data_IF_772055327763
#
_entry.id   IF_772055327763
#
_cell.length_a   1.000
_cell.length_b   1.000
_cell.length_c   1.000
_cell.angle_alpha   90.00
_cell.angle_beta   90.00
_cell.angle_gamma   90.00
#
_symmetry.space_group_name_H-M   'P 1'
#
loop_
_entity.id
_entity.type
_entity.pdbx_description
1 polymer ?
#
# COMPACT_ATOMS: atom_id res chain seq x y z
N UNK A 1 -10.64 47.22 18.28
CA UNK A 1 -10.44 46.22 17.52
C UNK A 1 -9.81 45.10 18.08
N UNK A 2 -9.87 44.96 19.64
CA UNK A 2 -9.46 43.61 20.09
C UNK A 2 -10.26 42.26 19.70
N UNK A 3 -8.87 41.83 19.68
CA UNK A 3 -9.55 40.05 19.75
C UNK A 3 -8.98 39.74 20.88
N UNK A 4 -9.06 40.04 22.04
CA UNK A 4 -8.76 39.74 23.76
C UNK A 4 -9.98 39.25 24.09
N UNK A 5 -11.33 40.26 23.35
CA UNK A 5 -12.86 39.96 24.40
C UNK A 5 -13.96 39.09 23.25
N UNK A 6 -13.28 38.15 22.05
CA UNK A 6 -14.25 37.57 21.49
C UNK A 6 -13.89 36.14 21.77
N UNK A 7 -15.32 36.15 22.22
CA UNK A 7 -16.14 34.10 22.73
C UNK A 7 -15.26 33.62 22.54
N UNK A 8 -15.20 33.78 20.72
CA UNK A 8 -14.77 32.71 19.76
C UNK A 8 -13.20 32.57 19.79
N UNK A 9 -12.43 33.18 20.81
CA UNK A 9 -11.38 33.03 21.24
C UNK A 9 -11.00 31.53 21.51
N UNK A 10 -11.80 31.39 23.25
CA UNK A 10 -11.75 29.86 23.41
C UNK A 10 -12.16 28.72 22.70
N UNK A 11 -13.29 28.72 21.36
CA UNK A 11 -13.90 27.96 20.67
C UNK A 11 -12.50 27.94 19.75
N UNK A 12 -12.00 28.67 18.79
CA UNK A 12 -10.87 28.96 18.42
C UNK A 12 -9.62 28.18 18.47
N UNK A 13 -9.28 28.47 20.11
CA UNK A 13 -8.17 27.67 20.62
C UNK A 13 -8.25 26.28 21.18
N UNK A 14 -9.84 25.76 21.10
CA UNK A 14 -10.07 24.69 21.47
C UNK A 14 -9.55 23.65 19.87
N UNK A 15 -10.34 24.35 18.87
CA UNK A 15 -10.47 24.15 17.65
C UNK A 15 -8.60 23.48 17.00
N UNK A 16 -7.79 24.61 17.31
CA UNK A 16 -6.11 24.66 17.31
C UNK A 16 -5.74 23.22 18.00
N UNK A 17 -6.03 23.58 19.16
CA UNK A 17 -5.63 22.46 19.86
C UNK A 17 -6.07 20.68 19.81
N UNK A 18 -7.03 21.00 19.57
CA UNK A 18 -7.66 19.56 18.48
C UNK A 18 -6.90 19.21 17.56
N UNK A 19 -7.00 20.00 16.31
CA UNK A 19 -6.43 19.66 14.92
C UNK A 19 -4.71 19.58 15.44
N UNK A 20 -3.91 20.23 16.27
CA UNK A 20 -2.60 19.84 16.89
C UNK A 20 -2.57 18.42 17.65
N UNK A 21 -3.53 18.07 18.17
CA UNK A 21 -3.35 16.91 18.95
C UNK A 21 -3.65 15.23 18.00
N UNK A 22 -4.05 15.54 16.99
CA UNK A 22 -4.18 14.93 15.99
C UNK A 22 -3.73 14.70 14.49
N UNK A 23 -3.17 15.63 14.67
CA UNK A 23 -1.77 15.58 13.08
C UNK A 23 -0.84 14.65 13.87
N UNK A 24 -0.97 13.46 13.08
CA UNK A 24 0.07 12.46 12.79
C UNK A 24 1.15 12.73 11.81
N UNK A 25 2.52 12.71 11.79
CA UNK A 25 3.57 13.54 10.90
C UNK A 25 3.77 12.22 9.90
N UNK A 26 3.72 12.40 8.33
CA UNK A 26 4.16 11.63 7.69
C UNK A 26 5.26 10.53 8.12
N UNK A 27 5.93 10.79 8.92
CA UNK A 27 7.46 9.33 8.89
C UNK A 27 6.40 8.62 10.06
N UNK A 28 5.55 8.92 10.77
CA UNK A 28 5.27 8.19 11.68
C UNK A 28 4.24 7.09 10.83
N UNK A 29 3.56 7.44 10.19
CA UNK A 29 2.99 6.55 9.03
C UNK A 29 4.10 5.50 8.66
N UNK A 30 5.29 5.87 7.83
CA UNK A 30 6.31 5.26 7.46
C UNK A 30 6.96 3.64 8.00
N UNK A 31 7.33 4.60 9.53
CA UNK A 31 7.56 3.31 10.01
C UNK A 31 6.40 2.53 10.76
N UNK A 32 5.22 2.38 11.07
CA UNK A 32 3.93 1.86 11.00
C UNK A 32 3.87 0.70 9.17
N UNK A 33 3.61 1.42 8.68
CA UNK A 33 4.23 0.62 7.62
C UNK A 33 5.19 -0.46 6.81
N UNK A 34 6.21 -0.01 7.57
CA UNK A 34 7.09 -0.81 7.34
C UNK A 34 7.32 -1.70 8.30
N UNK A 35 6.77 -2.24 9.49
CA UNK A 35 6.58 -2.97 10.83
C UNK A 35 5.14 -3.81 10.27
N UNK A 36 4.20 -3.12 9.56
CA UNK A 36 3.09 -4.01 9.17
C UNK A 36 3.02 -4.61 8.01
N UNK A 37 4.09 -4.20 7.32
CA UNK A 37 4.68 -4.94 5.98
C UNK A 37 5.22 -6.09 6.30
N UNK A 38 6.55 -5.72 7.21
CA UNK A 38 7.24 -7.16 7.83
C UNK A 38 6.61 -8.41 8.70
N UNK A 39 5.40 -7.69 9.44
CA UNK A 39 4.06 -8.19 10.27
C UNK A 39 3.49 -9.33 9.10
N UNK A 40 3.09 -9.03 7.73
CA UNK A 40 2.54 -9.65 6.84
C UNK A 40 3.58 -10.48 5.92
N UNK A 41 4.49 -10.59 5.89
CA UNK A 41 5.33 -10.78 5.16
C UNK A 41 5.58 -10.34 3.77
N UNK A 42 5.65 -9.00 3.96
CA UNK A 42 5.75 -8.28 2.21
C UNK A 42 6.78 -6.98 2.51
N UNK A 43 8.08 -7.61 3.13
CA UNK A 43 9.16 -6.83 3.18
C UNK A 43 9.53 -5.93 1.92
N UNK A 44 8.96 -5.97 0.52
CA UNK A 44 9.04 -5.34 -0.60
C UNK A 44 8.23 -4.08 -0.89
N UNK A 45 7.41 -3.36 -0.11
CA UNK A 45 6.69 -2.75 0.01
C UNK A 45 7.60 -1.76 0.33
N UNK A 46 7.24 -0.54 -0.36
CA UNK A 46 8.14 0.83 -0.43
C UNK A 46 6.95 1.60 0.98
N UNK A 47 7.13 1.77 1.97
CA UNK A 47 6.36 2.69 2.87
C UNK A 47 6.37 4.01 2.37
N UNK A 48 7.12 4.71 1.86
CA UNK A 48 7.39 6.32 1.09
C UNK A 48 6.72 6.19 0.70
N UNK A 49 6.30 5.63 -0.79
CA UNK A 49 5.45 5.37 -2.05
C UNK A 49 3.84 4.65 -1.46
N UNK A 50 3.93 4.09 -0.39
CA UNK A 50 2.74 3.53 -0.35
C UNK A 50 2.13 4.95 0.74
N UNK A 51 2.69 5.55 1.98
CA UNK A 51 2.16 6.61 2.16
C UNK A 51 1.82 7.52 1.45
N UNK A 52 2.81 7.79 0.28
CA UNK A 52 2.57 9.65 -0.62
C UNK A 52 1.25 9.00 -1.59
N UNK A 53 0.54 7.55 -1.53
CA UNK A 53 -0.47 7.54 -2.18
C UNK A 53 -2.00 7.46 -1.85
N UNK A 54 -1.86 7.16 -0.56
CA UNK A 54 -2.83 7.30 0.71
C UNK A 54 -2.76 7.64 1.79
N UNK A 55 -1.75 8.96 2.21
CA UNK A 55 -1.85 9.47 3.45
C UNK A 55 -2.86 10.15 3.31
N UNK A 56 -3.49 10.99 2.28
CA UNK A 56 -4.72 11.93 2.19
C UNK A 56 -5.56 11.23 2.77
N UNK A 57 -6.03 10.23 2.03
CA UNK A 57 -7.16 9.19 2.43
C UNK A 57 -6.76 8.79 4.02
N UNK A 58 -6.13 8.22 4.72
CA UNK A 58 -5.93 7.63 5.59
C UNK A 58 -5.76 9.21 6.61
N UNK A 59 -5.54 10.55 6.44
CA UNK A 59 -5.94 11.18 7.34
C UNK A 59 -7.24 11.70 7.47
N UNK A 60 -7.97 11.96 6.29
CA UNK A 60 -9.49 11.86 6.01
C UNK A 60 -10.18 11.29 7.35
N UNK A 61 -9.76 9.80 6.99
CA UNK A 61 -10.72 8.16 7.63
C UNK A 61 -10.09 8.72 9.37
N UNK A 62 -8.81 9.26 9.61
CA UNK A 62 -8.96 9.33 11.16
C UNK A 62 -8.95 10.70 11.73
N UNK A 63 -9.76 11.50 10.74
CA UNK A 63 -10.65 12.78 11.55
C UNK A 63 -11.76 12.47 11.71
N UNK A 64 -12.49 11.27 11.16
CA UNK A 64 -14.24 11.21 11.41
C UNK A 64 -13.78 10.25 12.40
N UNK A 65 -12.56 10.09 13.07
CA UNK A 65 -12.99 9.19 14.30
C UNK A 65 -13.08 9.84 15.67
N UNK A 66 -13.71 8.78 16.60
CA UNK A 66 -13.59 10.14 17.69
C UNK A 66 -12.36 10.40 18.63
N UNK A 67 -12.43 11.87 19.56
CA UNK A 67 -11.39 11.99 19.85
C UNK A 67 -10.21 11.70 20.80
N UNK A 68 -10.81 10.27 21.11
CA UNK A 68 -9.79 9.36 21.93
C UNK A 68 -9.03 8.30 21.35
N UNK A 69 -9.33 7.93 20.13
CA UNK A 69 -8.61 6.97 19.03
C UNK A 69 -7.33 6.91 19.74
N UNK A 70 -6.79 6.06 19.14
CA UNK A 70 -5.32 5.53 19.58
C UNK A 70 -4.70 5.22 17.89
N UNK A 71 -3.94 6.20 17.53
CA UNK A 71 -3.08 6.37 15.81
C UNK A 71 -2.28 5.10 15.89
N UNK A 72 -1.88 4.64 16.71
CA UNK A 72 -1.46 3.26 16.01
C UNK A 72 -1.97 2.48 15.62
N UNK A 73 -3.21 1.62 16.55
CA UNK A 73 -4.61 1.30 16.21
C UNK A 73 -4.90 1.21 15.62
N UNK A 74 -5.33 2.50 14.51
CA UNK A 74 -6.51 2.86 13.41
C UNK A 74 -6.09 2.84 12.42
N UNK A 75 -4.38 3.32 12.24
CA UNK A 75 -4.12 3.39 11.02
C UNK A 75 -3.05 2.19 10.73
N UNK A 76 -2.71 1.25 11.62
CA UNK A 76 -2.36 0.18 11.43
C UNK A 76 -3.47 -0.68 10.53
N UNK A 77 -4.76 -0.29 11.19
CA UNK A 77 -6.26 -1.15 10.14
C UNK A 77 -6.14 -0.47 9.17
N UNK A 78 -5.48 0.61 8.56
CA UNK A 78 -6.09 1.23 7.22
C UNK A 78 -4.42 0.84 5.96
N UNK A 79 -3.34 0.45 7.12
CA UNK A 79 -2.68 -0.07 6.18
C UNK A 79 -2.56 -1.27 5.75
N UNK A 80 -3.01 -1.82 6.48
CA UNK A 80 -3.12 -3.05 6.63
C UNK A 80 -4.43 -3.92 5.18
N UNK A 81 -5.41 -3.26 5.73
CA UNK A 81 -6.02 -3.34 4.39
C UNK A 81 -5.75 -2.68 3.08
N UNK A 82 -4.75 -1.70 3.01
CA UNK A 82 -4.08 -1.45 1.97
C UNK A 82 -3.22 -2.36 1.50
N UNK A 83 -2.34 -3.05 1.84
CA UNK A 83 -1.68 -3.75 1.95
C UNK A 83 -2.11 -5.12 1.69
N UNK A 84 -3.64 -5.36 2.41
CA UNK A 84 -4.55 -6.56 1.64
C UNK A 84 -5.04 -6.69 0.25
N UNK A 85 -5.46 -5.29 -0.18
CA UNK A 85 -6.51 -4.54 -1.39
C UNK A 85 -5.71 -4.42 -2.49
N UNK A 86 -4.64 -3.64 -2.34
CA UNK A 86 -3.86 -2.34 -3.40
C UNK A 86 -2.66 -2.99 -3.69
N UNK A 87 -1.61 -4.35 -2.88
CA UNK A 87 -0.54 -4.33 -2.95
C UNK A 87 -0.63 -5.74 -4.10
N UNK A 88 -1.61 -6.20 -4.69
CA UNK A 88 -1.22 -6.47 -6.57
C UNK A 88 -0.13 -5.36 -6.93
N UNK A 89 1.70 -5.70 -6.81
CA UNK A 89 2.43 -4.85 -7.29
C UNK A 89 1.97 -4.73 -8.90
N UNK A 90 2.24 -3.65 -9.37
CA UNK A 90 1.66 -3.69 -11.08
C UNK A 90 2.76 -4.24 -11.59
N UNK A 91 2.34 -5.71 -12.11
CA UNK A 91 3.31 -6.44 -13.01
C UNK A 91 3.98 -5.97 -13.80
N UNK A 92 5.63 -6.47 -14.02
CA UNK A 92 6.35 -5.72 -14.94
C UNK A 92 6.22 -6.62 -16.80
N UNK A 93 5.07 -7.15 -16.42
CA UNK A 93 4.75 -7.68 -17.67
C UNK A 93 3.24 -7.73 -17.81
N UNK A 94 2.80 -7.94 -18.78
CA UNK A 94 1.82 -7.99 -19.64
C UNK A 94 1.03 -9.16 -20.15
N UNK A 95 -0.27 -9.32 -20.60
CA UNK A 95 -0.79 -10.60 -21.62
C UNK A 95 -0.08 -10.74 -22.44
N UNK A 96 0.07 -9.51 -23.49
CA UNK A 96 1.58 -9.71 -24.48
C UNK A 96 2.84 -10.45 -24.25
N UNK A 97 3.38 -9.57 -23.48
CA UNK A 97 4.85 -10.94 -23.01
C UNK A 97 4.51 -12.16 -22.66
N UNK A 98 3.07 -12.30 -22.39
CA UNK A 98 3.15 -13.43 -21.94
C UNK A 98 2.80 -14.39 -23.61
N UNK A 99 2.17 -13.88 -24.54
CA UNK A 99 1.66 -14.23 -25.52
C UNK A 99 3.25 -14.26 -26.48
N UNK A 100 3.77 -13.47 -26.03
CA UNK A 100 5.47 -13.46 -26.90
C UNK A 100 6.54 -14.79 -26.43
N UNK A 101 6.36 -14.73 -25.15
CA UNK A 101 7.43 -15.63 -24.50
C UNK A 101 7.11 -17.08 -24.43
N UNK A 102 5.51 -17.11 -24.25
CA UNK A 102 5.49 -18.60 -24.50
C UNK A 102 4.72 -19.05 -25.58
N UNK A 103 4.66 -18.40 -26.90
CA UNK A 103 4.15 -18.40 -28.09
C UNK A 103 2.74 -19.19 -27.98
N UNK A 104 1.51 -18.46 -27.35
CA UNK A 104 0.34 -18.93 -26.84
C UNK A 104 -0.61 -17.93 -27.00
N UNK A 105 -1.81 -18.39 -27.92
CA UNK A 105 -3.04 -17.39 -28.72
C UNK A 105 -3.49 -16.69 -27.12
N UNK A 106 -4.52 -15.94 -27.68
CA UNK A 106 -5.03 -14.49 -26.65
C UNK A 106 -6.12 -15.98 -26.36
N UNK A 107 -6.68 -16.10 -24.44
CA UNK A 107 -7.07 -16.99 -24.13
C UNK A 107 -6.86 -17.18 -22.64
N UNK A 108 -7.96 -18.19 -21.87
CA UNK A 108 -7.83 -17.78 -20.51
C UNK A 108 -6.17 -18.06 -19.85
N UNK A 109 -5.92 -18.96 -20.44
CA UNK A 109 -4.22 -19.68 -20.14
C UNK A 109 -3.56 -18.07 -19.69
N UNK A 110 -3.29 -17.42 -20.52
CA UNK A 110 -2.47 -15.82 -20.42
C UNK A 110 -2.99 -15.53 -18.92
N UNK A 111 -4.33 -15.48 -18.34
CA UNK A 111 -4.88 -15.22 -17.46
C UNK A 111 -4.74 -16.01 -16.35
N UNK A 112 -4.31 -17.17 -16.50
CA UNK A 112 -3.59 -18.21 -15.46
C UNK A 112 -1.89 -17.44 -15.18
N UNK A 113 -1.37 -17.82 -16.46
CA UNK A 113 0.36 -16.83 -16.28
C UNK A 113 0.51 -15.70 -15.55
N UNK A 114 -0.43 -15.08 -16.30
CA UNK A 114 -0.17 -13.73 -15.21
C UNK A 114 -0.81 -13.59 -13.91
N UNK A 115 -1.74 -14.80 -13.47
CA UNK A 115 -1.62 -14.71 -11.76
C UNK A 115 -0.74 -15.55 -11.44
N UNK A 116 0.01 -16.51 -12.22
CA UNK A 116 1.55 -17.22 -11.53
C UNK A 116 2.14 -15.75 -11.19
N UNK A 117 2.60 -15.31 -12.33
CA UNK A 117 3.82 -14.10 -12.39
C UNK A 117 3.49 -13.27 -11.48
N UNK A 118 1.56 -12.58 -10.66
CA UNK A 118 1.45 -11.95 -9.88
C UNK A 118 2.03 -12.44 -8.68
N UNK A 119 1.79 -13.92 -8.48
CA UNK A 119 1.93 -15.00 -6.94
C UNK A 119 3.85 -14.72 -6.98
N UNK A 120 4.59 -14.76 -7.81
CA UNK A 120 6.06 -14.94 -8.03
C UNK A 120 6.50 -13.51 -7.41
N UNK A 121 5.74 -12.39 -8.51
CA UNK A 121 6.23 -11.09 -8.16
C UNK A 121 6.10 -10.45 -6.69
N UNK A 122 4.65 -10.94 -6.44
CA UNK A 122 4.62 -10.55 -4.82
C UNK A 122 5.07 -11.49 -3.63
N UNK A 123 6.17 -12.34 -4.12
CA UNK A 123 6.89 -12.94 -2.74
C UNK A 123 8.38 -12.20 -3.18
N UNK A 124 8.76 -12.28 -4.28
CA UNK A 124 10.03 -11.36 -4.82
C UNK A 124 9.40 -10.55 -5.83
N UNK A 125 9.74 -8.91 -5.33
CA UNK A 125 9.28 -8.23 -6.54
C UNK A 125 10.95 -8.10 -7.57
N UNK A 126 10.64 -8.25 -8.91
CA UNK A 126 11.72 -8.37 -10.24
C UNK A 126 11.91 -7.73 -11.13
N UNK A 127 12.70 -8.05 -12.10
CA UNK A 127 12.74 -7.16 -13.32
C UNK A 127 11.91 -8.37 -14.52
N UNK A 128 11.55 -7.39 -15.12
CA UNK A 128 10.36 -7.94 -16.06
C UNK A 128 11.14 -9.22 -16.81
N UNK A 129 12.49 -9.44 -17.34
CA UNK A 129 13.25 -10.41 -17.82
C UNK A 129 13.06 -11.90 -16.79
N UNK A 130 13.55 -11.11 -15.71
CA UNK A 130 13.84 -12.02 -14.32
C UNK A 130 12.39 -12.76 -14.02
N UNK A 131 11.26 -12.11 -14.48
CA UNK A 131 10.09 -12.39 -13.66
C UNK A 131 9.62 -13.79 -14.85
N UNK A 132 9.73 -13.25 -16.06
CA UNK A 132 9.73 -14.51 -16.83
C UNK A 132 10.43 -15.66 -17.06
N UNK A 133 11.78 -15.25 -16.60
CA UNK A 133 12.60 -16.70 -16.36
C UNK A 133 11.89 -17.35 -15.32
N UNK A 134 11.72 -16.80 -14.13
CA UNK A 134 11.26 -17.46 -12.71
C UNK A 134 9.66 -18.55 -13.53
N UNK A 135 8.94 -17.42 -14.28
CA UNK A 135 7.54 -18.20 -14.45
C UNK A 135 7.60 -19.02 -15.51
N UNK A 136 8.47 -19.37 -16.55
CA UNK A 136 9.18 -20.10 -17.37
C UNK A 136 9.56 -21.34 -16.51
N UNK A 137 10.25 -21.31 -15.25
CA UNK A 137 10.81 -22.33 -14.35
C UNK A 137 9.93 -22.78 -13.86
N UNK A 138 8.43 -22.24 -13.01
CA UNK A 138 7.70 -22.67 -12.75
C UNK A 138 6.60 -23.96 -13.72
N UNK A 139 6.65 -23.02 -14.55
CA UNK A 139 5.60 -23.62 -15.43
C UNK A 139 6.29 -24.96 -16.15
N UNK A 140 7.43 -24.94 -16.55
CA UNK A 140 8.20 -25.93 -17.16
C UNK A 140 8.97 -27.19 -16.19
N UNK A 141 8.37 -27.07 -14.57
CA UNK A 141 9.45 -27.41 -13.96
C UNK A 141 9.38 -29.30 -14.42
N UNK A 142 10.65 -29.52 -14.63
CA UNK A 142 11.96 -30.80 -14.30
C UNK A 142 12.40 -31.01 -15.30
N UNK A 143 13.91 -31.12 -14.63
CA UNK A 143 15.19 -30.90 -15.86
C UNK A 143 14.98 -31.96 -16.95
N UNK A 144 15.74 -31.43 -17.82
CA UNK A 144 16.25 -32.35 -18.64
C UNK A 144 17.31 -33.52 -18.52
#
# INVERSE_FOLDING_TARGET
RSIEQDESREEICREWRFRVKRYHPPHAFDDLIAEVATDMGREHVDPVRLRTRFHEKWSQQLDTLRPDYEFEIEARKLIERVLLTETTAVLPITGKDIMEEFDISPGPRVGELLQQAAAIYDAKPCSRDTLLDQLRQEVLGLPQ
#
